data_IF_108926951131
#
_entry.id   IF_108926951131
#
_cell.length_a   1.000
_cell.length_b   1.000
_cell.length_c   1.000
_cell.angle_alpha   90.00
_cell.angle_beta   90.00
_cell.angle_gamma   90.00
#
_symmetry.space_group_name_H-M   'P 1'
#
loop_
_entity.id
_entity.type
_entity.pdbx_description
1 polymer ?
#
# COMPACT_ATOMS: atom_id res chain seq x y z
N UNK A 1 -16.94 -5.95 -10.68
CA UNK A 1 -15.48 -5.38 -10.33
C UNK A 1 -15.64 -4.04 -11.94
N UNK A 2 -15.21 -3.52 -11.41
CA UNK A 2 -14.95 -1.75 -12.65
C UNK A 2 -13.10 -1.96 -13.05
N UNK A 3 -12.65 -2.29 -12.05
CA UNK A 3 -11.34 -2.29 -12.49
C UNK A 3 -10.42 -3.30 -12.91
N UNK A 4 -9.94 -3.56 -14.12
CA UNK A 4 -9.01 -4.31 -14.29
C UNK A 4 -7.20 -3.91 -13.93
N UNK A 5 -6.80 -4.60 -13.19
CA UNK A 5 -5.56 -3.94 -12.15
C UNK A 5 -4.35 -5.20 -13.07
N UNK A 6 -3.55 -4.89 -13.37
CA UNK A 6 -2.65 -5.38 -13.74
C UNK A 6 -1.12 -5.11 -12.90
N UNK A 7 -0.36 -5.69 -12.50
CA UNK A 7 1.10 -5.86 -11.49
C UNK A 7 2.30 -5.27 -12.29
N UNK A 8 2.62 -4.34 -11.84
CA UNK A 8 3.82 -4.14 -13.39
C UNK A 8 5.22 -3.93 -12.25
N UNK A 9 5.87 -5.08 -12.20
CA UNK A 9 7.33 -4.93 -11.40
C UNK A 9 8.35 -4.07 -11.89
N UNK A 10 8.75 -3.39 -10.66
CA UNK A 10 9.77 -2.33 -11.71
C UNK A 10 10.86 -2.75 -10.18
N UNK A 11 12.37 -1.96 -11.01
CA UNK A 11 13.13 -2.33 -9.49
C UNK A 11 13.46 -3.33 -8.98
N UNK A 12 14.10 -3.40 -7.94
CA UNK A 12 14.08 -4.63 -7.10
C UNK A 12 12.73 -5.43 -6.59
N UNK A 13 11.68 -4.69 -6.09
CA UNK A 13 10.76 -5.22 -5.52
C UNK A 13 9.14 -4.45 -5.53
N UNK A 14 9.46 -3.10 -5.91
CA UNK A 14 8.71 -2.44 -6.07
C UNK A 14 7.88 -2.86 -7.00
N UNK A 15 6.15 -2.47 -6.59
CA UNK A 15 4.91 -2.97 -7.57
C UNK A 15 4.33 -1.68 -8.47
N UNK A 16 4.40 -1.01 -9.48
CA UNK A 16 3.34 -0.16 -9.87
C UNK A 16 2.00 -0.71 -10.19
N UNK A 17 1.02 -0.05 -10.39
CA UNK A 17 -0.62 -0.90 -10.70
C UNK A 17 -0.96 0.29 -11.96
N UNK A 18 -1.08 -0.62 -12.89
CA UNK A 18 -2.19 -0.04 -13.94
C UNK A 18 -3.33 -0.66 -13.91
N UNK A 19 -4.52 0.30 -14.09
CA UNK A 19 -5.68 -0.02 -13.52
C UNK A 19 -7.00 0.80 -14.58
N UNK A 20 -7.45 -0.07 -15.49
CA UNK A 20 -8.33 0.41 -16.54
C UNK A 20 -10.00 -0.05 -15.57
N UNK A 21 -10.56 1.40 -15.79
CA UNK A 21 -11.95 1.01 -15.53
C UNK A 21 -12.73 0.56 -16.94
N UNK A 22 -13.32 -0.94 -16.84
CA UNK A 22 -14.19 -1.60 -17.93
C UNK A 22 -15.37 -0.89 -18.49
N UNK A 23 -15.82 0.35 -17.73
CA UNK A 23 -17.46 1.13 -18.13
C UNK A 23 -16.67 2.28 -19.04
N UNK A 24 -15.68 2.90 -19.02
CA UNK A 24 -14.97 4.49 -19.29
C UNK A 24 -13.98 3.98 -20.18
N UNK A 25 -13.62 2.77 -19.77
CA UNK A 25 -12.00 3.05 -20.85
C UNK A 25 -10.66 3.57 -20.25
N UNK A 26 -11.39 3.85 -18.94
CA UNK A 26 -9.92 5.14 -18.62
C UNK A 26 -9.19 4.18 -18.02
N UNK A 27 -7.46 4.63 -17.88
CA UNK A 27 -6.72 3.88 -17.54
C UNK A 27 -5.96 4.99 -16.17
N UNK A 28 -5.91 4.49 -15.08
CA UNK A 28 -4.93 5.33 -14.19
C UNK A 28 -3.47 4.15 -14.00
N UNK A 29 -2.60 4.77 -13.57
CA UNK A 29 -1.23 4.31 -12.90
C UNK A 29 -0.84 4.94 -11.57
N UNK A 30 -0.61 3.80 -10.86
CA UNK A 30 -0.07 4.25 -9.15
C UNK A 30 1.06 4.10 -8.72
N UNK A 31 1.66 5.17 -8.54
CA UNK A 31 3.02 5.11 -7.95
C UNK A 31 4.22 4.63 -9.04
N UNK A 32 4.18 5.00 -9.78
CA UNK A 32 5.47 5.42 -10.90
C UNK A 32 7.04 5.25 -10.83
N UNK A 33 7.49 4.66 -10.18
CA UNK A 33 9.19 4.86 -9.77
C UNK A 33 9.50 4.62 -11.18
N UNK A 34 9.43 3.74 -12.24
CA UNK A 34 9.71 3.86 -13.66
C UNK A 34 9.23 3.86 -14.94
N UNK A 35 9.57 4.88 -15.55
CA UNK A 35 8.59 4.95 -16.44
C UNK A 35 8.00 4.03 -17.60
N UNK A 36 9.78 3.40 -18.26
CA UNK A 36 9.27 2.57 -19.64
C UNK A 36 9.23 1.19 -18.83
N UNK A 37 9.20 0.39 -18.04
CA UNK A 37 8.25 -0.28 -17.62
C UNK A 37 7.03 -0.65 -17.44
N UNK A 38 6.23 0.64 -17.82
CA UNK A 38 5.05 0.79 -17.14
C UNK A 38 4.57 1.29 -18.89
N UNK A 39 5.13 2.07 -19.32
CA UNK A 39 4.71 2.46 -21.04
C UNK A 39 4.56 1.08 -21.51
N UNK A 40 5.69 0.11 -21.79
CA UNK A 40 5.97 -0.93 -22.01
C UNK A 40 4.76 -1.51 -21.85
N UNK A 41 4.50 -1.95 -20.66
CA UNK A 41 2.84 -2.73 -20.17
C UNK A 41 1.75 -1.96 -20.75
N UNK A 42 1.66 -0.98 -20.71
CA UNK A 42 0.25 -0.02 -21.13
C UNK A 42 0.31 -0.50 -22.51
N UNK A 43 1.38 -0.45 -23.51
CA UNK A 43 1.59 -0.19 -24.84
C UNK A 43 1.29 -2.19 -25.26
N UNK A 44 1.80 -2.81 -24.70
CA UNK A 44 1.30 -4.70 -24.73
C UNK A 44 -0.26 -4.96 -24.45
N UNK A 45 -0.71 -4.03 -23.50
CA UNK A 45 -2.67 -4.14 -23.18
C UNK A 45 -3.44 -3.09 -24.05
N UNK A 46 -2.52 -2.09 -24.76
CA UNK A 46 -3.00 -1.15 -25.65
C UNK A 46 -4.26 -0.41 -25.16
N UNK A 47 -3.21 0.23 -23.78
CA UNK A 47 -3.98 1.41 -22.78
C UNK A 47 -3.30 2.22 -22.62
N UNK A 48 -4.06 3.34 -22.75
CA UNK A 48 -3.37 5.00 -22.87
C UNK A 48 -3.81 5.22 -21.54
N UNK A 49 -3.19 5.63 -20.69
CA UNK A 49 -3.09 6.22 -19.16
C UNK A 49 -3.09 7.90 -19.63
N UNK A 50 -4.22 8.06 -18.41
CA UNK A 50 -5.20 9.04 -18.07
C UNK A 50 -4.75 10.10 -17.26
N UNK A 51 -4.09 8.87 -15.91
CA UNK A 51 -4.47 9.57 -14.61
C UNK A 51 -3.33 8.60 -14.21
N UNK A 52 -2.25 9.66 -12.77
CA UNK A 52 -0.82 9.44 -12.49
C UNK A 52 -1.41 9.85 -10.92
N UNK A 53 -1.86 8.33 -9.88
CA UNK A 53 -2.03 8.65 -8.81
C UNK A 53 -0.59 8.40 -7.86
N UNK A 54 -0.30 9.17 -6.88
CA UNK A 54 0.98 9.44 -6.02
C UNK A 54 0.88 8.65 -4.47
N UNK A 55 1.22 7.91 -4.26
CA UNK A 55 0.71 7.30 -2.64
C UNK A 55 1.64 8.66 -2.02
N UNK A 56 3.09 8.97 -2.01
CA UNK A 56 3.99 9.60 -1.27
C UNK A 56 5.37 9.98 -1.99
N UNK A 57 6.06 10.85 -1.48
CA UNK A 57 7.04 11.59 -2.15
C UNK A 57 8.66 10.92 -2.46
N UNK A 58 8.45 9.29 -2.10
CA UNK A 58 9.90 8.65 -2.18
C UNK A 58 10.37 8.68 -4.24
N UNK A 59 11.77 8.25 -3.60
CA UNK A 59 12.18 8.36 -5.27
C UNK A 59 11.19 7.15 -6.06
N UNK A 60 11.47 5.71 -5.46
CA UNK A 60 11.40 4.86 -6.08
C UNK A 60 10.00 4.93 -6.51
N UNK A 61 8.88 5.70 -6.07
CA UNK A 61 7.26 5.88 -6.82
C UNK A 61 6.80 7.14 -7.38
N UNK A 62 7.92 7.96 -7.68
CA UNK A 62 8.04 9.20 -8.03
C UNK A 62 8.79 9.61 -9.29
N UNK A 63 10.05 8.94 -9.58
CA UNK A 63 11.10 9.35 -10.47
C UNK A 63 10.21 9.13 -11.82
N UNK A 64 9.85 8.21 -12.02
CA UNK A 64 8.81 7.76 -13.40
C UNK A 64 7.85 8.96 -13.69
N UNK A 65 7.40 9.52 -12.66
CA UNK A 65 6.21 10.26 -13.23
C UNK A 65 6.55 11.53 -14.39
N UNK A 66 7.22 12.22 -14.20
CA UNK A 66 7.58 13.72 -15.01
C UNK A 66 7.82 12.83 -16.70
N UNK A 67 8.67 11.63 -16.66
CA UNK A 67 8.60 10.79 -18.21
C UNK A 67 7.28 10.49 -18.32
N UNK A 68 6.81 10.06 -17.35
CA UNK A 68 5.42 8.83 -17.87
C UNK A 68 4.31 9.79 -18.31
N UNK A 69 3.95 11.11 -17.52
CA UNK A 69 3.06 12.15 -17.70
C UNK A 69 3.41 13.01 -19.26
N UNK A 70 5.15 13.41 -19.49
CA UNK A 70 5.53 13.63 -20.82
C UNK A 70 4.90 12.94 -21.86
N UNK A 71 4.68 11.74 -22.22
CA UNK A 71 4.50 10.77 -22.64
C UNK A 71 2.91 10.66 -23.12
N UNK A 72 2.32 10.41 -22.06
CA UNK A 72 0.85 10.08 -22.11
C UNK A 72 -0.12 11.60 -21.90
N UNK A 73 0.32 12.98 -21.66
CA UNK A 73 -0.17 13.75 -20.72
C UNK A 73 -1.28 13.34 -19.48
N UNK A 74 -1.24 12.52 -18.96
CA UNK A 74 -1.77 12.38 -17.66
C UNK A 74 -1.82 13.20 -16.73
N UNK A 75 -2.61 13.59 -16.09
CA UNK A 75 -2.97 14.42 -14.96
C UNK A 75 -2.38 13.51 -13.58
N UNK A 76 -1.10 14.26 -12.83
CA UNK A 76 -0.76 13.74 -11.33
C UNK A 76 -1.47 13.98 -10.52
N UNK A 77 -2.37 13.17 -9.68
CA UNK A 77 -3.08 13.55 -8.37
C UNK A 77 -2.13 12.97 -7.41
N UNK A 78 -1.32 13.54 -6.33
CA UNK A 78 -1.30 13.13 -5.17
C UNK A 78 -1.14 14.06 -3.83
N UNK A 79 -0.51 13.53 -2.78
CA UNK A 79 -0.96 14.11 -1.43
C UNK A 79 -0.28 15.84 -1.42
N UNK A 80 -0.77 16.95 -1.07
CA UNK A 80 -0.25 18.67 -1.29
C UNK A 80 0.31 18.06 0.32
N UNK A 81 0.29 17.88 0.94
CA UNK A 81 1.02 17.36 2.69
C UNK A 81 1.97 17.01 2.77
N UNK A 82 2.87 16.20 1.82
CA UNK A 82 4.39 15.65 1.94
C UNK A 82 5.04 16.67 2.23
N UNK A 83 6.51 16.28 2.81
CA UNK A 83 7.37 17.24 3.28
C UNK A 83 8.42 16.86 1.91
N UNK A 84 8.67 16.73 0.70
CA UNK A 84 8.69 17.10 -0.50
C UNK A 84 7.71 17.37 -2.00
N UNK A 85 7.82 18.16 -2.21
CA UNK A 85 7.31 17.69 -3.90
C UNK A 85 7.13 16.86 -4.83
N UNK A 86 5.81 16.26 -5.31
CA UNK A 86 5.61 15.31 -6.09
C UNK A 86 5.86 16.38 -7.83
N UNK A 87 6.75 15.52 -8.10
CA UNK A 87 7.23 15.83 -9.05
C UNK A 87 5.93 15.76 -10.33
N UNK A 88 5.46 16.97 -10.66
CA UNK A 88 4.75 17.26 -12.29
C UNK A 88 3.50 17.13 -11.78
N UNK A 89 2.79 17.21 -9.73
CA UNK A 89 1.66 17.31 -9.54
C UNK A 89 0.79 18.29 -10.02
N UNK A 90 -0.43 17.85 -10.74
CA UNK A 90 -1.53 18.83 -11.36
C UNK A 90 -2.77 19.58 -10.48
N UNK A 91 -2.67 18.35 -9.54
CA UNK A 91 -3.79 17.95 -8.54
C UNK A 91 -3.64 17.80 -6.73
N UNK A 92 -3.54 18.19 -5.87
CA UNK A 92 -3.52 18.13 -4.27
C UNK A 92 -4.56 17.51 -3.86
N UNK A 93 -4.49 16.14 -3.10
CA UNK A 93 -5.55 15.82 -2.19
C UNK A 93 -4.79 15.49 -1.08
N UNK A 94 -5.69 15.24 -0.23
CA UNK A 94 -5.46 15.25 1.44
C UNK A 94 -6.52 14.19 1.95
N UNK A 95 -6.50 13.67 3.50
CA UNK A 95 -6.92 12.95 3.95
C UNK A 95 -8.79 13.44 4.38
N UNK A 96 -9.72 12.36 3.65
CA UNK A 96 -11.01 12.41 2.88
C UNK A 96 -11.20 12.79 1.80
N UNK A 97 -10.67 13.70 1.19
CA UNK A 97 -11.20 13.64 -0.21
C UNK A 97 -11.53 12.80 -0.63
N UNK A 98 -11.80 13.26 -2.37
CA UNK A 98 -12.09 11.71 -3.25
C UNK A 98 -11.44 12.10 -4.52
N UNK A 99 -11.70 11.24 -5.16
CA UNK A 99 -10.81 11.47 -6.59
C UNK A 99 -11.75 10.47 -7.30
N UNK A 100 -12.25 11.19 -8.31
CA UNK A 100 -13.21 10.05 -9.87
C UNK A 100 -12.29 9.81 -10.38
N UNK A 101 -12.86 9.01 -11.09
CA UNK A 101 -11.99 8.33 -12.10
C UNK A 101 -12.88 7.18 -12.92
N UNK A 102 -13.57 7.53 -13.90
CA UNK A 102 -14.06 6.76 -14.56
C UNK A 102 -15.72 6.79 -13.94
N UNK A 103 -15.99 5.31 -14.02
CA UNK A 103 -17.25 4.72 -13.04
C UNK A 103 -16.60 4.74 -11.19
N UNK A 104 -15.38 4.44 -11.07
CA UNK A 104 -14.93 4.49 -9.93
C UNK A 104 -14.86 6.22 -8.90
N UNK A 105 -14.78 5.53 -7.83
CA UNK A 105 -14.54 6.69 -6.87
C UNK A 105 -13.39 6.27 -5.73
N UNK A 106 -12.56 6.86 -5.71
CA UNK A 106 -11.47 6.77 -4.78
C UNK A 106 -11.63 7.77 -3.62
N UNK A 107 -11.76 7.16 -2.17
CA UNK A 107 -11.43 7.77 -1.33
C UNK A 107 -9.86 7.83 -0.63
N UNK A 108 -9.70 9.33 -0.83
CA UNK A 108 -8.24 9.63 -0.20
C UNK A 108 -8.46 8.99 1.67
N UNK A 109 -7.16 8.37 1.83
CA UNK A 109 -7.35 7.99 3.33
C UNK A 109 -6.01 8.13 3.85
N UNK A 110 -5.49 9.48 4.96
CA UNK A 110 -4.12 9.35 5.18
C UNK A 110 -3.52 8.63 6.38
N UNK A 111 -2.32 8.03 5.66
CA UNK A 111 -1.78 7.24 6.93
C UNK A 111 -0.35 7.98 7.11
N UNK A 112 0.01 9.02 7.78
CA UNK A 112 0.92 9.95 8.00
C UNK A 112 2.37 8.98 9.29
N UNK A 113 3.50 9.02 8.54
CA UNK A 113 4.45 8.21 9.43
C UNK A 113 5.68 7.57 8.95
N UNK A 114 5.31 7.13 7.91
CA UNK A 114 6.57 6.82 6.53
C UNK A 114 6.79 7.97 5.64
N UNK A 115 6.05 8.62 5.21
CA UNK A 115 6.42 10.23 5.10
C UNK A 115 5.05 11.03 5.78
N UNK A 116 5.28 12.48 5.48
CA UNK A 116 4.74 13.30 6.42
C UNK A 116 3.35 13.72 6.12
N UNK A 117 2.92 13.25 4.66
CA UNK A 117 1.93 13.67 3.73
C UNK A 117 1.09 12.46 3.23
N UNK A 118 2.19 10.94 3.59
CA UNK A 118 1.65 9.80 3.13
C UNK A 118 0.04 9.94 2.85
N UNK A 119 -0.61 9.48 1.54
CA UNK A 119 -2.03 8.98 1.44
C UNK A 119 -2.20 7.60 1.00
N UNK A 120 -2.97 6.91 1.04
CA UNK A 120 -3.89 5.79 0.41
C UNK A 120 -5.37 5.96 -0.38
N UNK A 121 -5.19 5.29 -1.69
CA UNK A 121 -6.01 5.02 -2.00
C UNK A 121 -7.43 4.08 -2.19
N UNK A 122 -8.30 3.62 -2.35
CA UNK A 122 -9.91 3.32 -1.68
C UNK A 122 -10.51 3.28 -2.60
N UNK A 123 -10.43 2.63 -3.77
CA UNK A 123 -11.70 2.02 -4.83
C UNK A 123 -12.69 1.49 -4.13
N UNK A 124 -14.04 2.49 -3.91
CA UNK A 124 -15.23 2.18 -2.91
C UNK A 124 -16.22 1.48 -3.68
N UNK A 125 -16.08 1.24 -5.20
CA UNK A 125 -17.01 0.44 -5.36
C UNK A 125 -15.98 -1.13 -5.80
N UNK A 126 -14.94 -1.29 -6.55
CA UNK A 126 -14.20 -2.15 -6.47
C UNK A 126 -13.40 -2.98 -5.41
N UNK A 127 -13.08 -2.28 -4.32
CA UNK A 127 -12.88 -2.71 -2.96
C UNK A 127 -11.69 -3.16 -2.73
N UNK A 128 -10.96 -2.20 -3.91
CA UNK A 128 -9.23 -2.11 -4.23
C UNK A 128 -8.50 -1.06 -3.15
N UNK A 129 -7.68 -1.23 -2.44
CA UNK A 129 -6.92 -0.07 -1.61
C UNK A 129 -5.47 -0.19 -2.16
N UNK A 130 -5.24 0.94 -2.94
CA UNK A 130 -3.49 1.51 -3.47
C UNK A 130 -3.11 1.40 -1.99
N UNK A 131 -2.15 1.08 -1.43
CA UNK A 131 -1.58 1.51 0.33
C UNK A 131 -0.73 1.50 0.47
N UNK A 132 0.38 2.22 -1.32
CA UNK A 132 1.65 2.78 -1.10
C UNK A 132 2.54 1.90 0.02
N UNK A 133 3.29 2.82 0.86
CA UNK A 133 3.98 1.69 1.77
C UNK A 133 3.95 2.31 3.24
N UNK A 134 2.27 2.56 3.27
CA UNK A 134 1.45 2.58 4.70
C UNK A 134 1.31 1.04 5.26
N UNK A 135 1.01 0.16 4.33
CA UNK A 135 0.08 -1.05 4.60
C UNK A 135 0.76 -1.89 3.58
N UNK A 136 1.55 -2.88 4.28
CA UNK A 136 1.87 -4.56 3.42
C UNK A 136 1.11 -5.83 3.79
N UNK A 137 1.69 -6.07 3.04
CA UNK A 137 1.18 -7.46 3.33
C UNK A 137 1.77 -8.39 4.95
N UNK A 138 1.25 -8.72 5.62
CA UNK A 138 1.90 -8.83 7.11
C UNK A 138 2.96 -7.86 7.89
N UNK A 139 2.70 -6.53 6.97
CA UNK A 139 3.53 -5.69 7.41
C UNK A 139 3.20 -4.16 7.62
N UNK A 140 3.92 -2.79 7.96
CA UNK A 140 3.53 -1.51 7.57
C UNK A 140 4.93 -0.90 7.27
N UNK A 141 4.64 0.11 6.43
CA UNK A 141 6.23 1.08 6.79
C UNK A 141 7.08 1.67 7.77
N UNK A 142 8.17 1.68 7.34
CA UNK A 142 9.13 2.32 8.46
C UNK A 142 8.52 3.89 8.53
N UNK A 143 8.90 4.48 10.14
CA UNK A 143 8.71 5.93 10.45
C UNK A 143 9.35 6.87 9.89
N UNK A 144 9.94 7.05 8.80
CA UNK A 144 11.17 7.39 8.45
C UNK A 144 10.44 9.41 8.57
N UNK A 145 9.49 10.11 8.96
CA UNK A 145 9.12 11.08 8.62
C UNK A 145 8.35 11.54 10.02
N UNK A 146 7.75 10.24 10.86
CA UNK A 146 6.84 10.58 11.89
C UNK A 146 7.29 9.58 13.27
N UNK A 147 6.06 9.11 13.45
CA UNK A 147 6.08 8.15 14.62
C UNK A 147 4.56 7.23 14.80
N UNK A 148 4.69 5.98 15.53
CA UNK A 148 3.68 5.17 15.43
C UNK A 148 2.49 6.11 16.09
N UNK A 149 2.67 7.10 16.98
CA UNK A 149 0.95 7.56 17.20
C UNK A 149 1.02 8.44 16.08
N UNK A 150 1.47 8.82 14.62
CA UNK A 150 1.10 9.39 13.45
C UNK A 150 0.52 8.28 12.94
N UNK A 151 0.83 7.34 12.72
CA UNK A 151 0.80 6.43 11.82
C UNK A 151 -0.46 5.22 12.26
N UNK A 152 -0.79 5.25 13.34
CA UNK A 152 -1.58 4.06 14.42
C UNK A 152 -3.27 4.62 14.01
N UNK A 153 -3.88 6.15 14.26
CA UNK A 153 -4.53 6.43 13.58
C UNK A 153 -5.20 6.21 11.75
N UNK A 154 -3.93 6.02 11.28
CA UNK A 154 -4.68 5.96 9.83
C UNK A 154 -4.47 4.19 9.36
N UNK A 155 -3.76 3.58 10.13
CA UNK A 155 -3.89 2.34 10.03
C UNK A 155 -4.95 1.55 10.74
N UNK A 156 -5.93 2.10 11.56
CA UNK A 156 -7.33 1.74 12.23
C UNK A 156 -8.26 1.98 11.17
N UNK A 157 -8.07 3.44 10.51
CA UNK A 157 -8.82 4.01 9.59
C UNK A 157 -8.75 2.90 8.35
N UNK A 158 -7.84 2.10 7.57
CA UNK A 158 -7.42 0.96 7.11
C UNK A 158 -8.68 -0.03 7.39
N UNK A 159 -8.08 -0.58 8.50
CA UNK A 159 -8.88 -1.94 8.96
C UNK A 159 -10.03 -1.81 9.07
N UNK A 160 -10.86 -0.48 8.92
CA UNK A 160 -12.48 -0.49 8.98
C UNK A 160 -12.89 -0.59 7.85
N UNK A 161 -12.23 -0.67 6.99
CA UNK A 161 -12.33 -1.28 5.67
C UNK A 161 -12.91 -2.74 5.54
N UNK A 162 -14.05 -2.82 4.20
CA UNK A 162 -14.46 -4.09 4.49
C UNK A 162 -13.67 -5.38 4.03
N UNK A 163 -14.00 -6.48 4.85
CA UNK A 163 -12.83 -7.20 4.91
C UNK A 163 -12.21 -8.27 3.72
N UNK A 164 -13.17 -7.99 2.41
CA UNK A 164 -13.04 -8.81 1.04
C UNK A 164 -12.30 -7.18 0.31
N UNK A 165 -11.54 -6.09 0.69
CA UNK A 165 -10.81 -5.44 0.40
C UNK A 165 -9.47 -5.89 -0.25
N UNK A 166 -8.79 -5.80 -0.98
CA UNK A 166 -7.97 -6.30 -1.76
C UNK A 166 -6.98 -5.29 -1.86
N UNK A 167 -5.78 -5.51 -1.12
CA UNK A 167 -4.69 -4.38 -0.39
C UNK A 167 -3.52 -4.84 -1.61
N UNK A 168 -2.79 -3.26 -2.39
CA UNK A 168 -2.08 -3.14 -3.59
C UNK A 168 -1.27 -2.39 -3.17
N UNK A 169 -0.18 -2.77 -2.33
CA UNK A 169 1.35 -2.19 -1.51
C UNK A 169 2.41 -1.87 -2.56
N UNK A 170 3.15 -1.19 -2.30
CA UNK A 170 4.36 -0.93 -3.13
C UNK A 170 5.08 -1.66 -3.17
N UNK A 171 5.47 -2.68 -2.25
CA UNK A 171 7.04 -3.40 -2.40
C UNK A 171 6.07 -4.65 -2.43
N UNK A 172 7.17 -6.11 -2.74
CA UNK A 172 7.02 -7.33 -2.72
C UNK A 172 8.13 -7.37 -1.17
N UNK A 173 7.72 -6.92 -0.27
CA UNK A 173 8.53 -7.50 1.45
C UNK A 173 7.34 -8.95 2.15
N UNK A 174 6.52 -9.34 1.52
CA UNK A 174 5.58 -10.37 2.07
C UNK A 174 6.29 -11.49 3.10
N UNK A 175 7.15 -12.14 2.25
CA UNK A 175 8.03 -12.95 2.52
C UNK A 175 9.08 -13.15 3.96
N UNK A 176 9.60 -11.77 3.91
CA UNK A 176 10.65 -10.99 5.20
C UNK A 176 9.43 -10.42 6.33
N UNK A 177 8.29 -10.32 5.82
CA UNK A 177 7.27 -9.97 6.64
C UNK A 177 6.66 -10.71 7.43
N UNK A 178 6.57 -11.85 6.80
CA UNK A 178 5.77 -13.07 7.16
C UNK A 178 6.75 -14.02 8.30
N UNK A 179 8.08 -13.83 7.93
CA UNK A 179 9.45 -14.46 8.87
C UNK A 179 9.69 -13.70 10.25
N UNK A 180 9.41 -12.28 10.22
CA UNK A 180 8.97 -11.46 11.52
C UNK A 180 7.97 -11.90 12.11
N UNK A 181 6.99 -11.58 11.33
CA UNK A 181 5.57 -11.82 12.01
C UNK A 181 5.56 -13.05 12.64
N UNK A 182 6.21 -14.01 12.38
CA UNK A 182 6.44 -15.88 13.19
C UNK A 182 7.26 -15.38 13.96
N UNK A 183 7.69 -14.59 14.15
CA UNK A 183 8.88 -14.25 15.28
C UNK A 183 8.37 -14.13 16.43
N UNK A 184 7.50 -13.34 16.69
CA UNK A 184 6.32 -12.40 17.31
C UNK A 184 5.12 -12.87 17.66
N UNK A 185 4.15 -13.76 16.83
CA UNK A 185 3.01 -14.63 16.67
C UNK A 185 2.66 -15.67 16.02
N UNK A 186 4.12 -16.87 16.50
CA UNK A 186 4.37 -17.99 16.11
C UNK A 186 3.13 -18.78 16.59
N UNK A 187 2.31 -18.43 16.97
CA UNK A 187 1.56 -19.58 17.44
C UNK A 187 0.10 -19.35 16.72
N UNK A 188 -0.39 -18.24 16.01
CA UNK A 188 -0.99 -17.56 15.07
C UNK A 188 -1.24 -18.91 14.35
N UNK A 189 -2.42 -19.67 13.91
CA UNK A 189 -2.14 -20.91 12.54
C UNK A 189 -2.92 -20.24 11.45
N UNK A 190 -3.19 -18.96 11.44
CA UNK A 190 -3.37 -18.19 9.74
C UNK A 190 -2.40 -17.80 9.29
N UNK A 191 -1.72 -17.01 10.13
CA UNK A 191 -0.23 -16.60 9.89
C UNK A 191 0.68 -18.26 9.77
N UNK A 192 0.62 -18.87 10.13
CA UNK A 192 1.37 -20.24 9.73
C UNK A 192 0.96 -20.65 8.20
N UNK A 193 -0.51 -20.79 8.01
CA UNK A 193 -0.98 -21.57 6.80
C UNK A 193 -0.65 -20.24 5.38
N UNK A 194 -0.65 -19.24 6.13
CA UNK A 194 -0.46 -17.75 4.98
C UNK A 194 1.27 -18.22 4.67
N UNK A 195 2.19 -18.20 5.50
CA UNK A 195 3.48 -18.42 5.59
C UNK A 195 4.14 -19.50 4.52
N UNK A 196 3.08 -20.71 4.15
CA UNK A 196 2.81 -21.64 3.65
C UNK A 196 2.91 -21.50 2.28
N UNK A 197 1.81 -20.81 2.11
CA UNK A 197 1.34 -19.90 0.58
C UNK A 197 2.38 -19.22 0.08
N UNK A 198 2.91 -18.52 0.82
CA UNK A 198 4.26 -17.07 0.57
C UNK A 198 5.08 -17.59 0.08
N UNK A 199 5.23 -18.84 0.75
CA UNK A 199 6.68 -19.85 0.22
C UNK A 199 6.30 -20.64 -0.56
N UNK A 200 5.46 -20.93 -1.42
CA UNK A 200 5.14 -21.58 -2.82
C UNK A 200 4.79 -20.49 -3.80
N UNK A 201 4.71 -19.86 -3.57
CA UNK A 201 4.44 -18.39 -4.02
C UNK A 201 5.59 -17.89 -4.62
N UNK A 202 6.39 -17.21 -3.34
CA UNK A 202 8.00 -16.59 -3.95
C UNK A 202 9.23 -17.89 -4.78
N UNK A 203 8.73 -18.79 -4.53
CA UNK A 203 9.66 -20.12 -5.04
C UNK A 203 9.23 -20.23 -6.42
N UNK A 204 8.33 -19.85 -6.49
CA UNK A 204 7.43 -19.99 -8.17
C UNK A 204 7.80 -18.63 -9.21
N UNK A 205 8.56 -17.31 -8.00
CA UNK A 205 8.40 -15.87 -8.53
C UNK A 205 7.43 -15.41 -8.67
N UNK A 206 6.12 -15.94 -8.24
CA UNK A 206 4.78 -15.35 -8.30
C UNK A 206 4.41 -13.91 -7.33
N UNK A 207 4.08 -13.36 -7.51
CA UNK A 207 3.78 -11.86 -6.46
C UNK A 207 2.54 -12.84 -5.34
N UNK A 208 2.62 -12.07 -4.06
CA UNK A 208 2.01 -12.09 -3.04
C UNK A 208 0.76 -11.38 -3.20
N UNK A 209 1.32 -10.12 -3.60
CA UNK A 209 -0.08 -9.40 -3.78
C UNK A 209 -1.14 -9.51 -4.89
N UNK A 210 -2.40 -9.17 -4.61
CA UNK A 210 -2.98 -8.22 -3.72
C UNK A 210 -2.88 -9.06 -2.38
N UNK A 211 -3.15 -8.49 -1.22
CA UNK A 211 -3.14 -9.35 0.33
C UNK A 211 -4.59 -9.01 0.45
N UNK A 212 -5.27 -9.76 0.91
CA UNK A 212 -6.65 -9.78 1.64
C UNK A 212 -6.97 -8.81 2.73
N UNK A 213 -7.69 -7.88 3.25
CA UNK A 213 -7.45 -6.81 4.18
C UNK A 213 -8.00 -7.84 5.52
N UNK A 214 -8.89 -8.81 5.22
CA UNK A 214 -9.80 -9.50 6.49
C UNK A 214 -8.65 -10.91 7.06
N UNK A 215 -7.97 -11.19 6.38
CA UNK A 215 -6.45 -11.91 6.65
C UNK A 215 -5.79 -11.23 7.11
N UNK A 216 -5.79 -9.65 6.81
CA UNK A 216 -4.41 -9.05 7.51
C UNK A 216 -5.15 -8.50 8.74
N UNK A 217 -6.15 -8.16 8.90
CA UNK A 217 -6.70 -8.12 10.12
C UNK A 217 -6.82 -9.40 11.69
N UNK A 218 -6.17 -10.36 11.06
CA UNK A 218 -6.07 -11.70 11.66
C UNK A 218 -4.42 -11.96 11.61
N UNK A 219 -3.65 -11.89 10.69
CA UNK A 219 -2.38 -12.03 10.95
C UNK A 219 -1.20 -10.79 10.92
N UNK A 220 -1.34 -9.73 10.51
CA UNK A 220 -0.70 -8.72 10.78
C UNK A 220 -0.61 -8.55 11.71
N UNK A 221 0.70 -8.14 12.67
CA UNK A 221 1.21 -7.68 13.60
C UNK A 221 1.15 -6.24 13.87
N UNK A 222 1.03 -5.47 12.78
CA UNK A 222 1.22 -3.55 13.19
C UNK A 222 -0.99 -3.71 13.10
N UNK A 223 -1.23 -4.37 12.30
CA UNK A 223 -2.71 -4.26 12.65
C UNK A 223 -3.65 -4.64 13.60
N UNK A 224 -2.82 -5.74 14.47
CA UNK A 224 -3.35 -5.84 15.79
C UNK A 224 -2.37 -5.34 17.32
N UNK A 225 -2.09 -4.03 16.64
CA UNK A 225 -1.03 -3.25 18.12
C UNK A 225 -2.31 -3.07 18.85
N UNK A 226 -3.85 -2.94 18.99
CA UNK A 226 -4.41 -3.27 20.34
C UNK A 226 -5.27 -4.33 20.82
N UNK A 227 -4.91 -5.05 19.93
CA UNK A 227 -5.16 -6.89 20.33
C UNK A 227 -4.04 -6.91 22.66
N UNK A 228 -5.48 -6.59 23.27
CA UNK A 228 -4.72 -6.64 24.36
C UNK A 228 -4.07 -8.07 24.65
N UNK A 229 -4.29 -9.50 24.00
CA UNK A 229 -3.33 -10.57 24.37
C UNK A 229 -2.62 -10.62 23.91
N UNK A 230 -2.46 -9.86 22.48
CA UNK A 230 -0.83 -9.89 21.76
C UNK A 230 -0.04 -8.96 22.59
N UNK A 231 -0.64 -7.97 22.94
CA UNK A 231 -0.03 -6.95 23.98
C UNK A 231 0.47 -7.65 25.22
N UNK A 232 -0.38 -8.25 25.53
CA UNK A 232 0.62 -8.48 26.92
C UNK A 232 1.25 -10.02 27.03
N UNK A 233 1.37 -10.45 25.73
CA UNK A 233 2.23 -11.14 25.74
C UNK A 233 3.23 -11.21 24.88
N UNK A 234 3.90 -9.51 24.58
CA UNK A 234 4.96 -8.53 24.58
C UNK A 234 5.26 -7.86 25.97
N UNK A 235 4.82 -7.99 27.19
CA UNK A 235 4.86 -7.11 28.37
C UNK A 235 4.56 -5.44 28.13
N UNK A 236 3.11 -5.71 27.21
CA UNK A 236 2.27 -4.19 26.90
C UNK A 236 1.05 -4.18 27.67
N UNK A 237 1.14 -4.77 28.37
CA UNK A 237 -0.40 -4.72 29.05
C UNK A 237 -0.70 -3.35 29.48
N UNK A 238 -1.99 -2.52 28.65
CA UNK A 238 -2.55 -1.32 28.94
C UNK A 238 -1.60 -0.43 28.35
N UNK A 239 -0.91 -0.70 27.48
CA UNK A 239 -0.17 -0.26 26.29
C UNK A 239 -0.27 -0.34 24.86
N UNK A 240 -1.54 -0.81 24.69
CA UNK A 240 -1.88 -1.33 23.42
C UNK A 240 -1.72 -0.08 22.82
N UNK A 241 -1.78 -0.10 21.35
CA UNK A 241 -2.31 0.66 19.80
C UNK A 241 -0.95 1.23 19.76
N UNK A 242 -0.73 2.75 19.89
CA UNK A 242 0.46 3.29 18.85
C UNK A 242 2.50 2.73 20.12
N UNK A 243 1.69 2.57 21.03
CA UNK A 243 3.21 2.30 21.83
C UNK A 243 3.28 1.12 21.50
N UNK A 244 2.71 -0.17 21.81
CA UNK A 244 2.74 -1.69 21.20
C UNK A 244 3.70 -1.17 19.83
N UNK A 245 2.71 -0.54 18.88
CA UNK A 245 2.82 -0.71 17.28
C UNK A 245 4.77 0.08 17.39
N UNK A 246 4.82 0.73 18.46
CA UNK A 246 6.10 1.46 18.01
C UNK A 246 6.91 0.48 18.52
N UNK A 247 6.87 -0.54 19.79
CA UNK A 247 7.54 -1.27 19.66
C UNK A 247 7.65 -3.19 18.76
N UNK A 248 7.16 -3.41 18.38
CA UNK A 248 6.81 -4.30 16.78
C UNK A 248 7.60 -3.79 15.55
N UNK A 249 7.25 -2.38 15.53
CA UNK A 249 8.01 -1.46 14.75
C UNK A 249 9.77 -1.65 14.39
N UNK A 250 10.09 -1.38 15.98
CA UNK A 250 11.01 -1.50 16.33
C UNK A 250 11.88 -2.82 16.26
N UNK A 251 11.19 -3.84 16.34
CA UNK A 251 12.02 -4.71 16.62
C UNK A 251 11.77 -5.50 15.16
N UNK A 252 10.96 -5.17 14.28
CA UNK A 252 10.89 -4.89 12.69
C UNK A 252 12.44 -4.38 11.99
N UNK A 253 12.59 -3.16 12.31
CA UNK A 253 13.68 -2.60 11.75
C UNK A 253 15.37 -3.50 12.03
N UNK A 254 15.59 -4.14 13.54
CA UNK A 254 16.04 -4.96 14.37
C UNK A 254 16.27 -6.47 13.09
N UNK A 255 15.32 -6.81 12.74
CA UNK A 255 14.96 -8.31 12.56
C UNK A 255 15.65 -8.35 10.84
#
# INVERSE_FOLDING_TARGET
MSLDIQIVPILSDNYVYLARDSESGKVLCVDPGEAAPVLAKAEDLGWEIDTILITHHHGDHVAGVKTLKAATGATVIGPGGDSQEIPGLDQSVADGDTVAFGSETFRVIGVYGHTSGHITYFAQGDKALFSGDALFSVGCGRFFEGTAADMWPGLLKLRELPDVTRVYCGHEYTATNVAFAASVDGQNAELRRYAEIVAVLRAEGMPTIPANLGLEKKINPFLRADDPVFAEMHGFKGQEGAAFLAHIRAGKDSF
#
